data_IF_999822987913
#
_entry.id   IF_999822987913
#
_cell.length_a   1.000
_cell.length_b   1.000
_cell.length_c   1.000
_cell.angle_alpha   90.00
_cell.angle_beta   90.00
_cell.angle_gamma   90.00
#
_symmetry.space_group_name_H-M   'P 1'
#
loop_
_entity.id
_entity.type
_entity.pdbx_description
1 polymer ?
#
# COMPACT_ATOMS: atom_id res chain seq x y z
N UNK A 1 10.76 4.51 7.63
CA UNK A 1 12.17 3.73 7.05
C UNK A 1 13.61 4.42 7.97
N UNK A 2 13.76 5.87 7.99
CA UNK A 2 14.61 6.72 9.15
C UNK A 2 14.51 6.29 10.27
N UNK A 3 13.15 5.92 11.30
CA UNK A 3 13.36 5.72 12.38
C UNK A 3 13.87 4.62 12.66
N UNK A 4 13.82 3.53 11.71
CA UNK A 4 13.95 2.10 12.10
C UNK A 4 15.84 2.10 11.76
N UNK A 5 16.22 2.96 10.98
CA UNK A 5 17.44 2.95 10.31
C UNK A 5 18.60 3.90 12.30
N UNK A 6 17.91 4.60 12.47
CA UNK A 6 18.00 5.51 13.75
C UNK A 6 17.91 4.72 14.98
N UNK A 7 17.03 3.93 15.54
CA UNK A 7 16.69 3.56 16.66
C UNK A 7 16.58 1.93 17.05
N UNK A 8 17.47 1.53 17.08
CA UNK A 8 17.17 0.11 17.14
C UNK A 8 16.51 -0.31 18.44
N UNK A 9 16.06 0.06 19.31
CA UNK A 9 14.94 -0.08 20.11
C UNK A 9 13.85 -0.32 19.41
N UNK A 10 13.53 0.33 18.27
CA UNK A 10 12.06 0.11 17.37
C UNK A 10 12.03 -1.51 16.50
N UNK A 11 13.79 -2.05 16.26
CA UNK A 11 13.73 -3.16 16.05
C UNK A 11 12.97 -4.23 16.63
N UNK A 12 12.42 -5.36 15.60
CA UNK A 12 11.67 -6.32 16.05
C UNK A 12 12.62 -7.56 16.18
N UNK A 13 12.81 -8.41 17.15
CA UNK A 13 14.08 -9.17 17.58
C UNK A 13 13.51 -10.11 16.93
N UNK A 14 12.44 -10.75 16.63
CA UNK A 14 12.25 -12.63 15.54
C UNK A 14 11.52 -11.69 14.00
N UNK A 15 11.78 -10.76 13.75
CA UNK A 15 11.48 -10.47 12.59
C UNK A 15 13.09 -9.12 11.51
N UNK A 16 12.88 -10.12 10.03
CA UNK A 16 13.44 -9.30 9.63
C UNK A 16 12.63 -8.03 8.64
N UNK A 17 13.24 -6.99 8.73
CA UNK A 17 12.05 -5.99 7.84
C UNK A 17 13.33 -5.95 6.19
N UNK A 18 12.75 -6.32 5.20
CA UNK A 18 13.79 -5.35 3.95
C UNK A 18 12.49 -4.21 3.38
N UNK A 19 13.22 -3.19 3.11
CA UNK A 19 12.26 -1.93 2.61
C UNK A 19 12.96 -1.82 1.11
N UNK A 20 11.68 -1.44 0.54
CA UNK A 20 11.86 -0.94 -0.62
C UNK A 20 11.74 0.68 -0.29
N UNK A 21 12.57 1.62 -0.69
CA UNK A 21 12.38 2.73 0.44
C UNK A 21 11.81 3.85 -1.04
N UNK A 22 11.98 3.33 -2.22
CA UNK A 22 11.01 4.42 -3.38
C UNK A 22 11.19 3.08 -4.85
N UNK A 23 10.00 2.60 -5.10
CA UNK A 23 9.97 1.64 -6.24
C UNK A 23 9.59 2.46 -7.66
N UNK A 24 9.29 3.41 -7.56
CA UNK A 24 9.19 4.30 -9.01
C UNK A 24 10.37 5.41 -8.72
N UNK A 25 11.52 4.89 -9.21
CA UNK A 25 12.49 5.79 -8.85
C UNK A 25 12.85 7.18 -9.95
N UNK A 26 12.18 6.63 -11.47
CA UNK A 26 12.13 7.25 -12.42
C UNK A 26 10.69 8.92 -12.37
N UNK A 27 9.97 7.79 -11.54
CA UNK A 27 8.77 9.17 -11.60
C UNK A 27 8.96 9.96 -9.96
N UNK A 28 9.73 9.13 -9.59
CA UNK A 28 10.20 10.77 -8.28
C UNK A 28 11.45 11.60 -8.29
N UNK A 29 12.26 11.45 -9.74
CA UNK A 29 13.17 12.15 -9.97
C UNK A 29 12.92 13.53 -10.97
N UNK A 30 11.38 12.95 -11.72
CA UNK A 30 10.25 13.72 -12.53
C UNK A 30 9.45 14.59 -11.80
N UNK A 31 9.92 15.54 -10.86
CA UNK A 31 9.46 16.35 -10.25
C UNK A 31 8.82 17.37 -10.73
N UNK A 32 7.04 17.64 -10.48
CA UNK A 32 6.48 19.03 -10.75
C UNK A 32 5.39 19.37 -10.24
N UNK A 33 4.55 20.37 -10.11
CA UNK A 33 3.72 20.79 -9.63
C UNK A 33 2.05 20.77 -10.36
N UNK A 34 2.04 19.89 -11.54
CA UNK A 34 1.02 19.98 -12.48
C UNK A 34 0.11 18.22 -12.73
N UNK A 35 1.03 17.23 -12.21
CA UNK A 35 0.47 15.57 -13.08
C UNK A 35 -0.32 15.55 -11.64
N UNK A 36 -0.97 15.89 -10.33
CA UNK A 36 -1.88 15.24 -9.39
C UNK A 36 -2.26 16.27 -9.43
N UNK A 37 -3.52 16.67 -9.78
CA UNK A 37 -4.51 17.71 -9.63
C UNK A 37 -4.89 17.07 -8.45
N UNK A 38 -5.55 15.99 -8.66
CA UNK A 38 -6.50 15.59 -7.50
C UNK A 38 -6.04 15.57 -5.88
N UNK A 39 -4.40 16.07 -5.70
CA UNK A 39 -4.36 15.63 -4.58
C UNK A 39 -3.64 16.68 -4.15
N UNK A 40 -3.91 17.24 -2.64
CA UNK A 40 -3.33 18.53 -2.16
C UNK A 40 -2.13 17.80 -1.72
N UNK A 41 -1.24 18.37 -1.93
CA UNK A 41 0.40 17.70 -1.99
C UNK A 41 1.05 18.50 -1.61
N UNK A 42 2.61 18.62 -1.30
CA UNK A 42 4.10 19.36 -1.86
C UNK A 42 4.06 20.13 -2.98
N UNK A 43 4.71 21.39 -2.97
CA UNK A 43 4.62 22.40 -3.89
C UNK A 43 4.91 21.39 -5.45
N UNK A 44 5.96 20.72 -4.77
CA UNK A 44 6.48 19.29 -6.55
C UNK A 44 6.10 17.98 -5.81
N UNK A 45 5.72 17.58 -6.65
CA UNK A 45 5.31 15.61 -6.55
C UNK A 45 5.63 15.22 -7.65
N UNK A 46 6.32 13.98 -7.11
CA UNK A 46 6.71 12.93 -8.35
C UNK A 46 5.50 12.52 -9.65
N UNK A 47 6.12 12.15 -10.57
CA UNK A 47 5.01 11.60 -11.88
C UNK A 47 5.09 10.40 -11.66
N UNK A 48 3.60 9.99 -12.12
CA UNK A 48 2.89 8.71 -11.81
C UNK A 48 4.03 7.97 -12.05
N UNK A 49 4.14 7.65 -14.00
CA UNK A 49 4.94 6.71 -14.57
C UNK A 49 5.91 6.71 -13.94
N UNK A 50 6.81 5.74 -14.38
CA UNK A 50 8.13 5.64 -14.39
C UNK A 50 8.59 6.65 -16.12
N UNK A 51 10.63 6.07 -16.06
CA UNK A 51 11.20 6.59 -17.03
C UNK A 51 10.32 6.64 -18.64
N UNK A 52 9.92 5.29 -18.59
CA UNK A 52 9.06 4.87 -19.84
C UNK A 52 7.69 5.22 -20.07
N UNK A 53 7.05 5.99 -19.00
CA UNK A 53 5.84 6.16 -18.77
C UNK A 53 4.80 5.39 -18.97
N UNK A 54 4.99 3.92 -17.93
CA UNK A 54 4.81 3.27 -17.52
C UNK A 54 4.20 3.33 -15.69
N UNK A 55 3.02 2.83 -15.93
CA UNK A 55 2.19 3.19 -14.63
C UNK A 55 2.02 1.55 -13.71
N UNK A 56 3.09 1.84 -12.57
CA UNK A 56 4.39 0.88 -11.99
C UNK A 56 2.94 -0.03 -11.29
N UNK A 57 1.60 0.90 -10.68
CA UNK A 57 0.56 0.16 -9.97
C UNK A 57 -0.44 -0.23 -11.26
N UNK A 58 -0.05 -0.47 -12.50
CA UNK A 58 -0.94 -1.77 -13.43
C UNK A 58 -0.06 -2.82 -13.77
N UNK A 59 0.85 -2.62 -12.97
CA UNK A 59 2.18 -3.84 -13.68
C UNK A 59 2.29 -5.06 -13.21
N UNK A 60 1.60 -5.29 -11.93
CA UNK A 60 1.99 -6.47 -11.14
C UNK A 60 1.73 -7.69 -11.74
N UNK A 61 0.57 -7.55 -12.18
CA UNK A 61 0.11 -9.46 -12.96
C UNK A 61 0.93 -9.05 -14.62
N UNK A 62 1.14 -8.26 -15.18
CA UNK A 62 1.36 -7.44 -16.62
C UNK A 62 3.15 -7.98 -16.73
N UNK A 63 3.65 -7.07 -15.52
CA UNK A 63 4.89 -7.81 -15.60
C UNK A 63 5.55 -6.96 -16.96
N UNK A 64 5.63 -5.99 -17.18
CA UNK A 64 5.84 -5.46 -18.70
C UNK A 64 7.56 -5.06 -18.10
N UNK A 65 8.05 -4.42 -17.04
CA UNK A 65 8.85 -3.61 -16.84
C UNK A 65 9.64 -4.08 -15.90
N UNK A 66 10.87 -3.72 -16.22
CA UNK A 66 12.15 -4.18 -15.65
C UNK A 66 11.64 -3.43 -13.72
N UNK A 67 11.47 -2.84 -13.74
CA UNK A 67 10.44 -2.47 -12.18
C UNK A 67 9.69 -3.70 -11.67
N UNK A 68 9.10 -4.32 -12.23
CA UNK A 68 8.13 -5.34 -11.99
C UNK A 68 8.61 -6.54 -12.08
N UNK A 69 9.83 -6.67 -13.05
CA UNK A 69 10.56 -7.91 -13.09
C UNK A 69 11.89 -8.12 -11.48
N UNK A 70 12.04 -7.01 -11.37
CA UNK A 70 13.30 -6.62 -9.85
C UNK A 70 12.39 -6.62 -8.86
N UNK A 71 11.00 -6.40 -8.82
CA UNK A 71 10.33 -6.60 -7.91
C UNK A 71 9.90 -8.20 -7.49
N UNK A 72 9.94 -9.01 -8.82
CA UNK A 72 9.37 -10.33 -8.57
C UNK A 72 10.69 -11.45 -7.70
N UNK A 73 11.36 -10.25 -8.67
CA UNK A 73 12.99 -11.26 -8.18
C UNK A 73 13.16 -11.25 -6.75
N UNK A 74 13.23 -9.94 -6.11
CA UNK A 74 12.84 -9.68 -4.84
C UNK A 74 12.27 -10.22 -4.01
N UNK A 75 10.95 -10.57 -4.32
CA UNK A 75 9.96 -11.00 -3.93
C UNK A 75 10.27 -12.65 -3.68
N UNK A 76 10.53 -12.95 -4.71
CA UNK A 76 10.82 -14.44 -4.41
C UNK A 76 11.94 -14.90 -3.67
N UNK A 77 12.60 -13.94 -3.71
CA UNK A 77 14.00 -14.33 -2.89
C UNK A 77 13.65 -14.13 -1.59
N UNK A 78 13.05 -13.12 -0.87
CA UNK A 78 12.38 -12.81 0.38
C UNK A 78 11.82 -13.67 1.06
N UNK A 79 10.46 -13.72 -0.05
CA UNK A 79 9.40 -14.75 0.48
C UNK A 79 8.54 -14.04 1.62
N UNK A 80 8.35 -13.08 1.88
CA UNK A 80 8.12 -12.08 3.40
C UNK A 80 6.64 -12.72 3.46
N UNK A 81 6.17 -13.58 4.91
CA UNK A 81 5.24 -13.80 5.28
C UNK A 81 4.21 -12.10 5.37
N UNK A 82 4.72 -11.38 5.45
CA UNK A 82 3.92 -9.96 5.45
C UNK A 82 4.60 -8.90 4.68
N UNK A 83 3.69 -8.75 3.54
CA UNK A 83 4.00 -7.31 2.76
C UNK A 83 2.86 -6.43 2.75
N UNK A 84 3.99 -4.98 2.83
CA UNK A 84 3.12 -3.74 3.18
C UNK A 84 3.26 -3.09 1.77
N UNK A 85 2.52 -2.28 1.27
CA UNK A 85 2.84 -1.10 0.04
C UNK A 85 1.88 0.38 0.54
N UNK A 86 2.91 0.88 0.22
CA UNK A 86 1.97 2.48 1.04
C UNK A 86 2.13 2.98 -0.07
N UNK A 87 0.77 3.54 -0.36
CA UNK A 87 0.16 4.51 -0.95
C UNK A 87 -0.55 6.03 -0.55
N UNK A 88 -0.46 7.04 -1.08
CA UNK A 88 -1.50 7.79 -0.89
C UNK A 88 -2.81 8.16 -1.35
N UNK A 89 -3.99 8.57 -0.40
CA UNK A 89 -5.27 8.39 -1.10
C UNK A 89 -5.58 9.17 -2.55
N UNK A 90 -6.28 8.82 -3.03
CA UNK A 90 -6.88 9.17 -4.44
C UNK A 90 -7.47 10.74 -4.88
N UNK A 91 -7.24 11.54 -3.12
CA UNK A 91 -7.27 12.85 -2.87
C UNK A 91 -8.89 13.24 -1.73
N UNK A 92 -9.19 12.39 -1.85
CA UNK A 92 -10.35 11.89 -0.72
C UNK A 92 -9.90 12.47 0.62
N UNK A 93 -10.71 13.49 1.65
CA UNK A 93 -10.22 13.96 2.63
C UNK A 93 -10.56 13.37 3.93
N UNK A 94 -10.06 12.08 4.01
CA UNK A 94 -10.46 11.31 5.47
C UNK A 94 -10.14 12.17 6.56
N UNK A 95 -10.61 12.13 7.18
CA UNK A 95 -10.43 12.52 9.10
C UNK A 95 -9.50 11.22 9.89
N UNK A 96 -9.35 10.51 9.46
CA UNK A 96 -8.59 9.42 9.81
C UNK A 96 -7.19 9.33 9.68
N UNK A 97 -5.80 8.96 10.15
CA UNK A 97 -4.60 8.95 9.80
C UNK A 97 -4.44 8.21 9.00
N UNK A 98 -4.68 6.64 8.95
CA UNK A 98 -4.61 6.11 7.89
C UNK A 98 -5.96 5.17 7.28
N UNK A 99 -5.83 5.27 5.94
CA UNK A 99 -6.72 4.08 5.45
C UNK A 99 -6.02 3.07 5.03
N UNK A 100 -6.78 1.70 5.20
CA UNK A 100 -5.85 0.41 5.13
C UNK A 100 -6.91 -0.60 3.86
N UNK A 101 -6.05 -1.32 3.51
CA UNK A 101 -6.68 -2.37 2.25
C UNK A 101 -5.91 -3.84 2.65
N UNK A 102 -6.36 -4.65 3.29
CA UNK A 102 -6.06 -5.63 3.46
C UNK A 102 -6.18 -6.67 2.37
N UNK A 103 -5.44 -7.66 2.24
CA UNK A 103 -5.92 -8.89 1.03
C UNK A 103 -7.44 -9.69 1.98
N UNK A 104 -8.19 -9.43 1.07
CA UNK A 104 -9.40 -10.37 1.23
C UNK A 104 -9.63 -11.58 1.75
N UNK A 105 -9.45 -11.96 2.93
CA UNK A 105 -9.91 -12.68 3.86
C UNK A 105 -10.74 -13.67 2.91
N UNK A 106 -11.53 -13.66 1.85
CA UNK A 106 -12.30 -14.80 1.38
C UNK A 106 -11.76 -15.17 0.21
N UNK A 107 -10.70 -14.52 -0.28
CA UNK A 107 -9.41 -14.97 -1.10
C UNK A 107 -8.24 -15.90 -0.75
N UNK A 108 -7.68 -15.46 0.63
CA UNK A 108 -7.06 -16.38 1.57
C UNK A 108 -7.38 -17.84 1.61
N UNK A 109 -8.05 -17.69 2.18
CA UNK A 109 -9.12 -19.23 2.81
C UNK A 109 -8.45 -19.54 4.14
N UNK A 110 -8.95 -20.95 4.60
CA UNK A 110 -8.54 -21.95 5.73
C UNK A 110 -8.41 -20.77 7.22
N UNK A 111 -7.59 -21.29 7.56
CA UNK A 111 -6.97 -20.89 9.17
C UNK A 111 -5.96 -19.22 8.78
N UNK A 112 -5.55 -18.59 7.35
CA UNK A 112 -4.56 -17.67 6.95
C UNK A 112 -5.98 -16.51 7.12
N UNK A 113 -7.13 -16.76 6.01
CA UNK A 113 -8.72 -15.79 6.76
C UNK A 113 -9.07 -15.63 7.65
N UNK A 114 -8.80 -16.55 8.90
CA UNK A 114 -9.61 -16.18 10.22
C UNK A 114 -8.36 -15.44 10.91
N UNK A 115 -7.05 -16.19 10.69
CA UNK A 115 -5.94 -14.94 11.72
C UNK A 115 -6.33 -13.35 11.08
N UNK A 116 -6.14 -13.31 9.70
CA UNK A 116 -6.19 -12.06 9.40
C UNK A 116 -7.83 -11.07 9.48
N UNK A 117 -8.87 -11.63 9.71
CA UNK A 117 -9.71 -11.16 10.12
C UNK A 117 -10.08 -10.88 11.59
N UNK A 118 -9.91 -11.67 11.86
CA UNK A 118 -10.31 -12.06 13.75
C UNK A 118 -8.89 -11.56 14.71
N UNK A 119 -7.99 -11.94 14.20
CA UNK A 119 -6.47 -11.56 15.21
C UNK A 119 -5.70 -10.13 14.44
N UNK A 120 -5.73 -10.38 13.30
CA UNK A 120 -4.36 -9.21 12.81
C UNK A 120 -4.86 -7.90 12.82
N UNK A 121 -6.39 -7.71 12.01
CA UNK A 121 -6.90 -6.75 11.66
C UNK A 121 -7.50 -5.77 12.61
N UNK A 122 -7.80 -6.61 13.98
CA UNK A 122 -8.19 -5.92 15.36
C UNK A 122 -7.22 -5.86 16.35
N UNK A 123 -6.23 -6.67 16.61
CA UNK A 123 -5.13 -6.24 16.98
C UNK A 123 -4.14 -4.78 16.65
N UNK A 124 -4.33 -4.27 14.79
CA UNK A 124 -4.20 -3.28 14.86
C UNK A 124 -3.98 -2.23 15.18
N UNK A 125 -5.94 -2.04 14.71
CA UNK A 125 -6.81 -1.17 15.06
C UNK A 125 -6.88 -0.93 16.34
N UNK A 126 -6.44 -1.75 17.30
CA UNK A 126 -6.62 -1.79 18.47
C UNK A 126 -4.52 -0.72 18.94
N UNK A 127 -4.36 -0.99 18.64
CA UNK A 127 -2.46 -0.84 18.78
C UNK A 127 -2.49 0.63 17.94
N UNK A 128 -3.26 0.73 16.73
CA UNK A 128 -2.84 2.38 16.22
C UNK A 128 -4.00 3.20 17.13
N UNK A 129 -5.14 2.42 17.73
CA UNK A 129 -6.49 3.63 18.33
C UNK A 129 -5.79 4.06 19.74
N UNK A 130 -4.84 3.00 20.92
CA UNK A 130 -4.37 3.58 21.39
C UNK A 130 -2.89 4.40 21.86
N UNK A 131 -2.62 4.74 20.19
CA UNK A 131 -1.35 5.77 20.01
C UNK A 131 -2.37 7.07 19.71
N UNK A 132 -3.83 7.67 19.77
CA UNK A 132 -4.63 7.94 19.17
C UNK A 132 -4.42 7.93 17.56
N UNK A 133 -3.66 7.25 16.70
CA UNK A 133 -3.83 7.04 15.68
C UNK A 133 -5.27 6.25 15.06
N UNK A 134 -6.30 7.27 14.94
CA UNK A 134 -7.60 6.27 13.76
C UNK A 134 -7.30 5.64 12.37
N UNK A 135 -7.88 4.68 12.11
CA UNK A 135 -7.57 4.11 10.80
C UNK A 135 -9.13 3.85 10.55
N UNK A 136 -9.38 3.65 9.33
CA UNK A 136 -10.78 3.41 8.33
C UNK A 136 -10.28 2.28 7.36
N UNK A 137 -11.45 1.76 6.94
CA UNK A 137 -10.82 0.48 5.18
C UNK A 137 -10.54 1.73 4.14
N UNK A 138 -9.92 1.43 3.29
CA UNK A 138 -9.92 2.50 2.02
C UNK A 138 -11.12 1.72 1.07
N UNK A 139 -12.09 3.61 1.47
CA UNK A 139 -13.48 3.48 0.33
C UNK A 139 -13.26 3.60 -1.16
N UNK A 140 -13.97 3.24 -2.05
CA UNK A 140 -14.42 3.51 -3.25
C UNK A 140 -15.66 4.75 -2.79
N UNK A 141 -14.47 6.37 -3.36
CA UNK A 141 -15.44 7.43 -3.31
C UNK A 141 -15.87 7.76 -4.49
N UNK A 142 -15.57 7.78 -5.94
CA UNK A 142 -15.55 7.86 -7.33
C UNK A 142 -17.17 7.69 -7.39
N UNK A 143 -17.87 9.32 -7.33
CA UNK A 143 -19.50 9.21 -8.28
C UNK A 143 -20.54 9.20 -6.62
N UNK A 144 -19.72 8.80 -5.45
CA UNK A 144 -20.41 9.43 -4.23
C UNK A 144 -20.32 10.40 -3.08
N UNK A 145 -21.30 10.30 -2.20
CA UNK A 145 -21.32 10.87 -1.09
C UNK A 145 -21.39 10.79 -0.27
N UNK A 146 -21.28 11.42 0.95
CA UNK A 146 -21.34 10.87 2.32
C UNK A 146 -22.96 10.12 2.65
N UNK A 147 -23.41 10.79 2.30
CA UNK A 147 -25.18 10.99 2.60
C UNK A 147 -25.45 8.80 1.50
N UNK A 148 -24.86 9.40 0.65
CA UNK A 148 -25.11 7.74 -0.38
C UNK A 148 -24.39 6.52 0.01
N UNK A 149 -23.17 6.99 1.28
CA UNK A 149 -22.53 5.77 1.58
C UNK A 149 -21.44 5.70 0.79
N UNK A 150 -20.38 4.67 1.34
CA UNK A 150 -19.23 4.21 0.43
C UNK A 150 -19.05 2.56 0.01
N UNK A 151 -18.69 2.19 -0.66
CA UNK A 151 -18.97 0.88 -1.09
C UNK A 151 -16.75 0.69 -1.05
N UNK A 152 -16.80 -0.33 -0.15
CA UNK A 152 -15.75 -1.20 0.06
C UNK A 152 -14.74 -0.89 -1.08
N UNK A 153 -13.68 -0.98 -1.33
CA UNK A 153 -12.54 -0.64 -2.03
C UNK A 153 -11.97 -2.34 -2.53
N UNK A 154 -12.26 -2.44 -3.66
CA UNK A 154 -11.70 -4.12 -3.74
C UNK A 154 -10.28 -3.89 -4.60
N UNK A 155 -9.42 -4.85 -3.68
CA UNK A 155 -8.16 -5.53 -4.60
C UNK A 155 -8.39 -6.32 -6.02
N UNK A 156 -7.32 -6.16 -6.51
CA UNK A 156 -7.19 -6.56 -7.99
C UNK A 156 -6.11 -6.92 -8.46
N UNK A 157 -5.65 -8.44 -9.78
CA UNK A 157 -4.83 -8.71 -9.87
C UNK A 157 -3.49 -7.35 -10.22
N UNK A 158 -4.02 -6.97 -10.84
CA UNK A 158 -2.84 -5.46 -11.34
C UNK A 158 -2.44 -4.61 -9.87
N UNK A 159 -2.39 -4.83 -8.90
CA UNK A 159 -2.10 -4.27 -7.62
C UNK A 159 -1.47 -5.16 -6.88
N UNK A 160 -0.43 -4.31 -6.32
CA UNK A 160 -0.02 -5.19 -5.09
C UNK A 160 -0.64 -6.33 -4.50
N UNK A 161 -1.64 -5.38 -3.86
CA UNK A 161 -1.98 -6.52 -2.77
C UNK A 161 -3.25 -7.86 -3.89
N UNK A 162 -3.26 -7.77 -4.97
CA UNK A 162 -3.92 -8.49 -5.82
C UNK A 162 -2.82 -9.42 -6.26
N UNK A 163 -1.87 -9.05 -6.39
CA UNK A 163 -0.22 -10.18 -6.97
C UNK A 163 -0.63 -11.16 -5.43
N UNK A 164 -0.03 -10.35 -4.46
CA UNK A 164 0.43 -11.15 -3.35
C UNK A 164 -1.05 -12.42 -3.24
N UNK A 165 -1.69 -12.28 -3.89
CA UNK A 165 -2.38 -13.41 -2.87
C UNK A 165 -3.18 -14.37 -4.24
N UNK A 166 -2.05 -14.36 -5.28
CA UNK A 166 -1.72 -15.54 -6.43
C UNK A 166 -0.36 -16.16 -5.89
N UNK A 167 0.82 -15.61 -5.53
CA UNK A 167 1.95 -16.31 -4.94
C UNK A 167 1.93 -16.02 -3.15
#
# INVERSE_FOLDING_TARGET
TSNFLRNSRVWPKNAIIVVIPVYNIGGALNRNSTTRTNQNGPKEYGFRGNARNYDLNRDFIKADTRNAHAFIDLFRTVKPDLFIDTHVSNGADYQYTLTHLFTQHNKLGGELAKYLHKALMPQLEDSLQNKALAITPYVNVFNRTPESGFSQFLDSPRYSTGYTTLF
#
